data_IF_340058847070
#
_entry.id   IF_340058847070
#
_cell.length_a   1.000
_cell.length_b   1.000
_cell.length_c   1.000
_cell.angle_alpha   90.00
_cell.angle_beta   90.00
_cell.angle_gamma   90.00
#
_symmetry.space_group_name_H-M   'P 1'
#
loop_
_entity.id
_entity.type
_entity.pdbx_description
1 polymer ?
#
# COMPACT_ATOMS: atom_id res chain seq x y z
N UNK A 1 -28.72 -4.98 36.43
CA UNK A 1 -27.88 -4.26 35.21
C UNK A 1 -26.70 -4.06 35.53
N UNK A 2 -25.87 -4.99 35.04
CA UNK A 2 -24.54 -4.54 34.99
C UNK A 2 -23.57 -4.77 33.86
N UNK A 3 -24.38 -3.64 32.96
CA UNK A 3 -23.59 -3.86 31.28
C UNK A 3 -22.13 -3.64 31.55
N UNK A 4 -21.22 -4.63 31.31
CA UNK A 4 -20.18 -4.31 31.32
C UNK A 4 -19.87 -3.99 29.81
N UNK A 5 -19.76 -2.87 29.97
CA UNK A 5 -18.69 -2.55 28.68
C UNK A 5 -17.70 -3.38 28.09
N UNK A 6 -17.92 -4.36 27.59
CA UNK A 6 -16.57 -5.01 27.10
C UNK A 6 -16.13 -4.05 25.82
N UNK A 7 -15.41 -3.33 26.64
CA UNK A 7 -14.43 -3.16 25.27
C UNK A 7 -13.83 -3.80 24.44
N UNK A 8 -14.22 -4.10 23.25
CA UNK A 8 -13.06 -4.56 22.29
C UNK A 8 -12.00 -4.69 22.09
N UNK A 9 -11.15 -4.93 23.39
CA UNK A 9 -9.44 -5.30 23.71
C UNK A 9 -8.64 -5.88 22.64
N UNK A 10 -8.55 -4.94 21.23
CA UNK A 10 -6.79 -5.26 20.94
C UNK A 10 -6.82 -6.47 20.33
N UNK A 11 -7.66 -7.27 19.79
CA UNK A 11 -7.42 -8.82 19.80
C UNK A 11 -6.75 -8.25 18.29
N UNK A 12 -5.54 -8.82 18.38
CA UNK A 12 -4.76 -9.44 16.84
C UNK A 12 -5.11 -10.22 16.29
N UNK A 13 -6.15 -10.54 15.05
CA UNK A 13 -6.66 -11.59 14.41
C UNK A 13 -5.00 -12.10 13.75
N UNK A 14 -4.47 -12.59 14.23
CA UNK A 14 -3.12 -13.48 13.72
C UNK A 14 -3.28 -14.51 12.54
N UNK A 15 -4.71 -14.97 12.31
CA UNK A 15 -4.39 -16.23 11.24
C UNK A 15 -4.19 -15.89 9.76
N UNK A 16 -4.35 -14.28 8.78
CA UNK A 16 -4.11 -14.11 8.07
C UNK A 16 -2.88 -14.39 8.09
N UNK A 17 -1.77 -13.90 8.95
CA UNK A 17 -0.46 -14.13 8.86
C UNK A 17 0.03 -15.99 8.56
N UNK A 18 -0.53 -16.71 9.81
CA UNK A 18 -0.61 -18.31 9.64
C UNK A 18 -0.72 -18.75 8.12
N UNK A 19 -1.63 -17.79 7.79
CA UNK A 19 -2.47 -18.20 6.08
C UNK A 19 -1.30 -17.84 4.97
N UNK A 20 -0.66 -16.96 4.95
CA UNK A 20 0.48 -16.45 4.82
C UNK A 20 1.37 -16.94 4.64
N UNK A 21 1.97 -17.59 6.06
CA UNK A 21 3.56 -18.30 6.14
C UNK A 21 3.07 -19.91 5.27
N UNK A 22 1.66 -20.12 5.18
CA UNK A 22 1.53 -21.59 5.14
C UNK A 22 1.19 -21.58 3.50
N UNK A 23 1.26 -20.20 2.74
CA UNK A 23 1.55 -20.11 1.21
C UNK A 23 0.24 -19.59 0.73
N UNK A 24 -0.72 -19.61 1.38
CA UNK A 24 -2.28 -19.23 0.79
C UNK A 24 -2.20 -17.69 1.02
N UNK A 25 -1.63 -16.85 0.19
CA UNK A 25 -1.58 -15.35 0.18
C UNK A 25 -2.67 -15.29 -0.39
N UNK A 26 -3.69 -15.83 -0.78
CA UNK A 26 -4.99 -15.39 -1.62
C UNK A 26 -5.78 -15.06 -0.70
N UNK A 27 -5.96 -16.39 0.43
CA UNK A 27 -7.01 -16.13 1.77
C UNK A 27 -6.62 -15.45 2.46
N UNK A 28 -5.18 -15.21 2.80
CA UNK A 28 -4.63 -14.16 3.75
C UNK A 28 -5.14 -12.75 3.53
N UNK A 29 -4.51 -12.62 2.34
CA UNK A 29 -5.13 -11.05 1.72
C UNK A 29 -6.97 -10.81 2.12
N UNK A 30 -7.49 -11.61 1.10
CA UNK A 30 -9.29 -11.62 1.79
C UNK A 30 -9.48 -11.50 3.27
N UNK A 31 -9.05 -12.46 3.67
CA UNK A 31 -9.46 -11.87 5.11
C UNK A 31 -8.51 -11.16 6.08
N UNK A 32 -7.78 -10.51 5.99
CA UNK A 32 -7.12 -9.45 6.33
C UNK A 32 -7.35 -8.12 5.70
N UNK A 33 -8.21 -7.81 4.66
CA UNK A 33 -9.01 -6.84 3.94
C UNK A 33 -10.31 -6.80 4.88
N UNK A 34 -11.15 -7.75 4.65
CA UNK A 34 -12.73 -7.80 5.84
C UNK A 34 -12.34 -7.27 7.17
N UNK A 35 -10.81 -7.42 8.08
CA UNK A 35 -10.75 -7.27 8.75
C UNK A 35 -10.80 -5.63 9.16
N UNK A 36 -9.86 -5.30 8.21
CA UNK A 36 -9.78 -3.59 7.92
C UNK A 36 -10.93 -2.87 7.50
N UNK A 37 -12.18 -3.17 6.66
CA UNK A 37 -13.07 -2.48 6.21
C UNK A 37 -13.70 -2.80 7.43
N UNK A 38 -14.13 -4.01 8.19
CA UNK A 38 -15.21 -4.13 9.08
C UNK A 38 -14.72 -3.10 10.20
N UNK A 39 -13.46 -3.07 10.53
CA UNK A 39 -12.91 -2.34 11.68
C UNK A 39 -13.40 -0.44 11.13
N UNK A 40 -12.91 -0.07 10.03
CA UNK A 40 -13.39 1.20 9.14
C UNK A 40 -15.00 1.17 9.31
N UNK A 41 -15.98 0.54 9.57
CA UNK A 41 -17.34 0.72 9.39
C UNK A 41 -17.80 0.87 11.19
N UNK A 42 -17.17 -0.33 11.82
CA UNK A 42 -18.03 0.16 13.88
C UNK A 42 -17.21 1.17 14.05
N UNK A 43 -16.13 1.89 13.33
CA UNK A 43 -15.59 2.74 14.46
C UNK A 43 -14.58 3.98 13.85
N UNK A 44 -15.22 4.49 12.91
CA UNK A 44 -14.53 6.07 12.21
C UNK A 44 -13.77 7.30 12.95
N UNK A 45 -14.48 7.28 14.46
CA UNK A 45 -13.55 8.58 15.17
C UNK A 45 -13.51 7.96 16.20
N UNK A 46 -13.24 6.45 17.19
CA UNK A 46 -12.72 6.36 17.92
C UNK A 46 -11.42 5.17 18.04
N UNK A 47 -10.91 4.84 16.67
CA UNK A 47 -10.05 3.82 16.62
C UNK A 47 -8.53 4.11 16.97
N UNK A 48 -8.41 5.53 17.10
CA UNK A 48 -7.18 6.56 17.52
C UNK A 48 -6.49 5.98 18.75
N UNK A 49 -8.29 6.20 19.57
CA UNK A 49 -7.73 6.49 21.35
C UNK A 49 -7.63 4.60 21.52
N UNK A 50 -7.60 3.55 20.70
CA UNK A 50 -7.87 1.90 21.00
C UNK A 50 -7.22 1.14 20.47
N UNK A 51 -5.98 1.24 19.58
CA UNK A 51 -4.82 0.80 18.66
C UNK A 51 -3.96 2.09 17.94
N UNK A 52 -2.85 1.30 18.10
CA UNK A 52 -1.88 1.34 17.24
C UNK A 52 -1.94 2.41 16.26
N UNK A 53 -1.79 3.61 15.08
CA UNK A 53 -1.91 4.11 14.42
C UNK A 53 -1.27 3.80 13.20
N UNK A 54 0.11 2.97 13.10
CA UNK A 54 0.68 2.51 12.41
C UNK A 54 0.08 0.75 11.85
N UNK A 55 -0.73 0.52 12.89
CA UNK A 55 -1.20 -1.40 12.71
C UNK A 55 -1.69 -1.13 11.57
N UNK A 56 -2.91 -0.20 11.22
CA UNK A 56 -3.70 -0.13 10.28
C UNK A 56 -3.25 -0.19 9.10
N UNK A 57 -2.18 0.80 8.85
CA UNK A 57 -1.30 0.93 7.76
C UNK A 57 -0.26 -0.23 7.39
N UNK A 58 0.11 -0.83 8.32
CA UNK A 58 0.97 -2.08 8.27
C UNK A 58 0.32 -3.26 7.59
N UNK A 59 -1.13 -3.53 8.21
CA UNK A 59 -2.37 -4.24 7.51
C UNK A 59 -2.46 -4.40 6.50
N UNK A 60 -2.88 -3.31 6.13
CA UNK A 60 -3.24 -2.56 4.36
C UNK A 60 -2.31 -3.03 3.48
N UNK A 61 -0.89 -2.29 4.01
CA UNK A 61 0.27 -2.71 3.10
C UNK A 61 0.57 -4.10 2.89
N UNK A 62 0.71 -5.24 4.38
CA UNK A 62 0.61 -6.72 3.86
C UNK A 62 -0.34 -7.01 2.84
N UNK A 63 -2.07 -7.27 3.42
CA UNK A 63 -2.86 -6.91 2.22
C UNK A 63 -2.60 -6.91 0.70
N UNK A 64 -2.21 -5.82 0.63
CA UNK A 64 -2.31 -4.73 -0.77
C UNK A 64 -1.27 -5.38 -1.29
N UNK A 65 0.30 -5.83 -0.85
CA UNK A 65 1.13 -7.02 -1.18
C UNK A 65 0.54 -8.26 -1.85
N UNK A 66 0.05 -8.99 -0.69
CA UNK A 66 -0.63 -10.28 -0.92
C UNK A 66 -1.42 -10.13 -2.36
N UNK A 67 -2.49 -9.07 -2.60
CA UNK A 67 -3.32 -8.90 -3.24
C UNK A 67 -2.70 -8.79 -4.48
N UNK A 68 -1.45 -8.10 -4.83
CA UNK A 68 -0.78 -7.88 -5.80
C UNK A 68 -0.09 -8.86 -6.72
N UNK A 69 0.04 -10.19 -5.63
CA UNK A 69 0.57 -11.55 -6.16
C UNK A 69 -0.41 -12.11 -6.36
N UNK A 70 -1.48 -12.05 -6.08
CA UNK A 70 -2.16 -13.04 -6.13
C UNK A 70 -3.25 -12.75 -7.57
N UNK A 71 -2.23 -11.40 -8.36
CA UNK A 71 -3.02 -10.47 -9.48
C UNK A 71 -4.26 -9.46 -9.02
N UNK A 72 -4.87 -9.53 -7.91
CA UNK A 72 -5.77 -8.68 -7.70
C UNK A 72 -5.54 -6.83 -7.59
N UNK A 73 -5.39 -6.47 -8.32
CA UNK A 73 -4.63 -5.26 -8.59
C UNK A 73 -5.45 -4.31 -8.02
N UNK A 74 -7.38 -4.62 -7.95
CA UNK A 74 -8.42 -3.47 -7.91
C UNK A 74 -8.75 -3.56 -6.84
N UNK A 75 -8.66 -4.63 -5.93
CA UNK A 75 -8.44 -4.17 -4.51
C UNK A 75 -7.47 -3.98 -3.67
N UNK A 76 -5.97 -4.29 -4.22
CA UNK A 76 -5.09 -4.10 -3.42
C UNK A 76 -4.90 -2.60 -3.29
N UNK A 77 -5.15 -1.51 -4.89
CA UNK A 77 -5.26 -0.50 -4.38
C UNK A 77 -6.15 0.36 -4.05
N UNK A 78 -7.42 0.01 -3.41
CA UNK A 78 -8.76 0.37 -2.66
C UNK A 78 -8.17 0.38 -1.14
N UNK A 79 -7.39 -1.02 -0.99
CA UNK A 79 -6.57 -0.81 0.62
C UNK A 79 -5.86 0.35 0.63
N UNK A 80 -5.19 0.54 -0.17
CA UNK A 80 -4.34 1.74 0.14
C UNK A 80 -4.69 3.17 -0.17
N UNK A 81 -5.93 3.06 -1.25
CA UNK A 81 -5.98 4.42 -1.06
C UNK A 81 -6.99 5.52 -0.08
N UNK A 82 -6.87 4.43 0.95
CA UNK A 82 -6.87 5.35 2.40
C UNK A 82 -6.07 6.37 2.77
N UNK A 83 -4.91 6.00 2.04
CA UNK A 83 -3.48 7.03 2.08
C UNK A 83 -3.83 8.93 1.34
N UNK A 84 -4.86 8.92 0.97
CA UNK A 84 -5.53 10.11 -0.04
C UNK A 84 -6.64 10.70 0.62
N UNK A 85 -7.46 10.16 2.11
CA UNK A 85 -8.55 10.58 2.75
C UNK A 85 -8.01 11.50 3.66
N UNK A 86 -8.60 12.79 3.22
CA UNK A 86 -7.84 13.69 4.46
C UNK A 86 -8.64 13.42 6.03
N UNK A 87 -7.60 13.50 6.62
CA UNK A 87 -8.05 13.98 8.45
C UNK A 87 -6.62 13.47 9.12
N UNK A 88 -7.28 13.73 10.36
CA UNK A 88 -6.23 13.61 11.40
C UNK A 88 -6.32 11.77 11.59
N UNK A 89 -5.05 10.98 11.75
CA UNK A 89 -3.51 11.99 12.41
C UNK A 89 -2.92 11.74 11.59
N UNK A 90 -2.34 13.03 10.86
CA UNK A 90 -1.05 13.26 10.13
C UNK A 90 0.35 12.52 10.59
N UNK A 91 0.20 12.03 11.00
CA UNK A 91 1.77 11.40 11.69
C UNK A 91 2.19 9.86 10.97
N UNK A 92 0.86 9.06 10.88
CA UNK A 92 0.96 7.84 10.23
C UNK A 92 1.42 7.83 8.99
N UNK A 93 0.80 8.87 8.08
CA UNK A 93 0.78 9.05 6.72
C UNK A 93 1.94 9.24 6.26
N UNK A 94 2.61 10.58 7.18
CA UNK A 94 3.71 11.00 6.76
C UNK A 94 5.24 9.92 6.90
N UNK A 95 4.95 9.15 7.98
CA UNK A 95 6.12 8.26 8.30
C UNK A 95 6.09 6.95 7.09
N UNK A 96 4.79 6.79 6.94
CA UNK A 96 4.95 5.46 5.91
C UNK A 96 4.13 6.21 4.34
N UNK A 97 4.54 7.83 4.02
CA UNK A 97 4.44 8.54 2.85
C UNK A 97 5.49 7.31 1.83
N UNK A 98 6.72 7.36 2.10
CA UNK A 98 7.41 6.67 0.87
C UNK A 98 7.17 5.05 0.68
N UNK A 99 6.80 4.07 1.66
CA UNK A 99 6.63 2.90 1.77
C UNK A 99 5.55 2.67 1.24
N UNK A 100 4.29 3.78 0.98
CA UNK A 100 2.91 3.55 0.26
C UNK A 100 3.24 4.02 -1.12
N UNK A 101 3.99 4.84 -1.32
CA UNK A 101 4.34 5.32 -2.51
C UNK A 101 4.90 4.52 -3.18
N UNK A 102 5.47 3.71 -2.80
CA UNK A 102 6.53 2.12 -3.31
C UNK A 102 5.81 1.41 -3.64
N UNK A 103 4.62 0.68 -2.82
CA UNK A 103 3.90 -0.33 -2.91
C UNK A 103 2.77 0.60 -3.98
N UNK A 104 2.26 1.73 -4.34
CA UNK A 104 1.29 1.85 -5.08
C UNK A 104 1.92 2.19 -6.28
N UNK A 105 2.81 2.75 -6.48
CA UNK A 105 3.47 2.57 -7.73
C UNK A 105 3.52 0.91 -8.39
N UNK A 106 3.84 0.41 -7.73
CA UNK A 106 4.37 -1.38 -8.14
C UNK A 106 3.10 -1.90 -8.44
N UNK A 107 1.94 -1.31 -7.65
CA UNK A 107 0.70 -1.52 -8.47
C UNK A 107 -0.03 -0.98 -9.68
N UNK A 108 0.18 0.14 -9.69
CA UNK A 108 0.20 0.69 -10.77
C UNK A 108 0.77 0.70 -12.29
N UNK A 109 1.74 -0.21 -12.00
CA UNK A 109 2.69 -0.80 -12.97
C UNK A 109 1.84 -2.02 -13.59
N UNK A 110 2.01 -3.00 -12.46
CA UNK A 110 1.16 -3.98 -12.72
C UNK A 110 -0.51 -3.79 -13.33
N UNK A 111 -1.57 -2.42 -13.32
CA UNK A 111 -2.09 -2.45 -13.94
C UNK A 111 -1.74 -1.85 -15.13
N UNK A 112 -0.73 -1.78 -15.86
CA UNK A 112 -0.34 -1.01 -16.84
C UNK A 112 -0.44 0.71 -17.12
N UNK A 113 -0.59 1.58 -15.62
CA UNK A 113 -0.91 2.72 -15.47
C UNK A 113 0.01 4.00 -15.84
N UNK A 114 1.37 3.28 -16.52
CA UNK A 114 2.40 3.79 -16.46
C UNK A 114 2.71 5.27 -16.15
N UNK A 115 2.13 6.22 -16.33
CA UNK A 115 2.36 8.16 -15.87
C UNK A 115 2.20 7.64 -14.40
N UNK A 116 1.30 7.35 -13.99
CA UNK A 116 0.41 7.24 -12.78
C UNK A 116 1.55 6.48 -11.27
N UNK A 117 2.45 5.17 -11.91
CA UNK A 117 3.56 4.23 -11.23
C UNK A 117 4.59 5.15 -11.55
N UNK A 118 5.18 5.77 -12.66
CA UNK A 118 6.25 6.47 -12.35
C UNK A 118 6.07 7.84 -11.52
N UNK A 119 5.25 8.60 -11.42
CA UNK A 119 5.10 9.19 -10.43
C UNK A 119 5.06 9.22 -9.20
N UNK A 120 4.66 7.85 -8.21
CA UNK A 120 4.65 7.18 -7.62
C UNK A 120 6.24 6.99 -7.44
N UNK A 121 6.48 5.91 -8.04
CA UNK A 121 7.96 5.65 -7.94
C UNK A 121 8.89 6.90 -7.93
N UNK A 122 8.56 8.21 -8.22
CA UNK A 122 9.70 9.35 -8.19
C UNK A 122 9.27 10.10 -6.95
N UNK A 123 7.82 9.84 -6.24
CA UNK A 123 7.51 10.40 -4.97
C UNK A 123 8.33 9.57 -3.89
N UNK A 124 8.29 7.72 -4.35
CA UNK A 124 9.10 7.18 -3.03
C UNK A 124 10.77 7.67 -3.09
N UNK A 125 11.03 8.11 -4.37
CA UNK A 125 12.74 8.28 -4.47
C UNK A 125 13.32 9.41 -3.45
N UNK A 126 11.72 10.78 -3.39
CA UNK A 126 12.28 11.72 -2.91
C UNK A 126 11.97 11.51 -1.47
N UNK A 127 11.18 10.99 -0.91
CA UNK A 127 11.20 11.13 0.21
C UNK A 127 12.16 9.72 1.11
N UNK A 128 12.32 9.03 -0.04
CA UNK A 128 13.70 8.00 0.45
C UNK A 128 15.06 8.06 0.19
N UNK A 129 15.41 9.23 0.52
CA UNK A 129 17.17 9.20 -0.42
C UNK A 129 17.93 8.97 0.70
N UNK A 130 17.86 8.56 1.70
CA UNK A 130 18.96 8.13 2.83
C UNK A 130 18.58 6.59 3.38
N UNK A 131 18.34 5.33 2.29
CA UNK A 131 17.62 4.20 2.77
C UNK A 131 18.84 3.81 3.43
N UNK A 132 18.73 3.07 4.53
CA UNK A 132 19.28 1.97 5.50
C UNK A 132 19.78 1.21 4.85
N UNK A 133 21.13 0.04 5.28
CA UNK A 133 21.56 -0.59 4.22
C UNK A 133 20.83 -1.77 3.38
N UNK A 134 19.51 -2.34 3.93
CA UNK A 134 19.09 -3.75 3.96
C UNK A 134 17.88 -2.80 2.89
N UNK A 135 17.23 -1.86 2.55
CA UNK A 135 16.33 -1.02 1.91
C UNK A 135 16.84 -0.81 0.57
N UNK A 136 18.26 -0.85 0.39
CA UNK A 136 19.20 -0.05 -1.07
C UNK A 136 18.33 -0.52 -2.23
N UNK A 137 17.84 -1.98 -2.16
CA UNK A 137 17.27 -2.75 -3.30
C UNK A 137 16.19 -1.94 -3.35
N UNK A 138 15.16 -1.22 -2.45
CA UNK A 138 14.18 -0.90 -2.99
C UNK A 138 14.30 0.49 -3.82
N UNK A 139 15.31 1.43 -3.53
CA UNK A 139 15.53 2.16 -3.92
C UNK A 139 15.99 1.97 -5.33
N UNK A 140 16.86 0.94 -5.62
CA UNK A 140 17.49 0.51 -6.83
C UNK A 140 16.76 -0.01 -7.48
N UNK A 141 15.47 -0.71 -7.37
CA UNK A 141 14.35 -1.55 -7.99
C UNK A 141 13.42 -0.29 -8.48
N UNK A 142 13.40 1.45 -7.70
CA UNK A 142 12.35 2.43 -7.81
C UNK A 142 12.98 2.52 -9.20
N UNK A 143 14.60 3.14 -9.32
CA UNK A 143 15.34 3.76 -10.17
C UNK A 143 15.20 2.94 -11.61
N UNK A 144 15.84 1.76 -11.53
CA UNK A 144 14.88 0.82 -12.65
C UNK A 144 13.92 1.09 -12.88
N UNK A 145 12.71 0.45 -12.11
CA UNK A 145 10.98 0.97 -12.73
C UNK A 145 10.77 2.47 -13.33
N UNK A 146 11.31 3.71 -12.95
CA UNK A 146 11.85 4.57 -13.32
C UNK A 146 11.89 4.80 -15.23
N UNK A 147 13.14 4.39 -14.62
CA UNK A 147 14.15 4.38 -16.18
C UNK A 147 12.96 3.25 -17.34
N UNK A 148 12.87 2.07 -16.91
CA UNK A 148 12.07 1.17 -17.65
C UNK A 148 10.60 2.12 -18.02
N UNK A 149 10.00 2.72 -17.51
CA UNK A 149 8.76 3.16 -17.65
C UNK A 149 8.47 4.54 -18.50
N UNK A 150 9.68 5.87 -17.96
CA UNK A 150 10.05 6.50 -19.04
C UNK A 150 10.37 6.02 -20.35
N UNK A 151 11.18 5.44 -20.67
CA UNK A 151 11.36 4.36 -21.92
C UNK A 151 9.83 3.73 -22.97
N UNK A 152 8.75 3.60 -22.34
CA UNK A 152 6.97 3.09 -22.56
C UNK A 152 6.44 4.45 -22.79
N UNK A 153 6.28 5.88 -22.08
CA UNK A 153 5.79 6.60 -22.44
C UNK A 153 6.13 7.64 -23.43
N UNK A 154 7.62 7.72 -23.80
CA UNK A 154 7.51 7.85 -25.46
C UNK A 154 6.82 7.45 -26.54
N UNK A 155 6.00 8.33 -27.19
CA UNK A 155 5.25 7.43 -28.60
C UNK A 155 6.54 7.48 -29.18
N UNK A 156 6.49 6.42 -30.31
CA UNK A 156 7.52 6.64 -31.19
C UNK A 156 7.41 8.03 -31.83
N UNK A 157 8.95 8.43 -31.94
CA UNK A 157 8.90 9.19 -32.95
C UNK A 157 9.15 9.32 -34.47
N UNK A 158 8.08 8.62 -35.54
CA UNK A 158 7.76 8.49 -36.33
C UNK A 158 7.69 10.08 -37.32
N UNK A 159 8.83 10.42 -37.42
CA UNK A 159 9.02 11.28 -38.95
C UNK A 159 8.18 12.45 -39.03
N UNK A 160 9.11 13.66 -38.55
CA UNK A 160 8.83 14.72 -38.84
C UNK A 160 10.50 15.20 -39.97
N UNK A 161 10.90 14.65 -41.15
CA UNK A 161 11.84 14.08 -41.71
C UNK A 161 11.18 14.28 -43.34
N UNK A 162 11.16 15.34 -44.54
CA UNK A 162 10.95 15.22 -45.92
C UNK A 162 9.47 15.39 -45.93
N UNK A 163 8.80 15.99 -46.80
CA UNK A 163 9.03 17.06 -47.21
C UNK A 163 8.69 18.18 -47.57
#
# INVERSE_FOLDING_TARGET
AGDTLVWPSSRVDLRPFGLALGGDRRAAAGRLATLEWDAGDHNPWGWWMVAHPLRRAVNRMAAAGWLLEAGDTAQAVRLLAYHEAFGPPFGEKLVLRPLLSLQLARIEDARGRVDEARRLYQDFLVWYDLPMPAHRHLVEGARAAVARLSGRSDPPTSARGGR
#
